data_IF_584172810823
#
_entry.id   IF_584172810823
#
_cell.length_a   1.000
_cell.length_b   1.000
_cell.length_c   1.000
_cell.angle_alpha   90.00
_cell.angle_beta   90.00
_cell.angle_gamma   90.00
#
_symmetry.space_group_name_H-M   'P 1'
#
loop_
_entity.id
_entity.type
_entity.pdbx_description
1 polymer ?
#
# COMPACT_ATOMS: atom_id res chain seq x y z
N UNK A 1 -4.57 -19.48 16.41
CA UNK A 1 -3.61 -18.34 16.72
C UNK A 1 -3.24 -17.58 16.17
N UNK A 2 -3.01 -16.02 16.04
CA UNK A 2 -2.66 -14.92 15.15
C UNK A 2 -1.77 -14.40 15.62
N UNK A 3 -0.58 -14.40 15.27
CA UNK A 3 0.84 -13.57 15.25
C UNK A 3 0.63 -12.00 14.63
N UNK A 4 1.14 -11.41 15.40
CA UNK A 4 1.46 -9.63 14.67
C UNK A 4 2.52 -9.66 13.60
N UNK A 5 3.12 -8.87 12.80
CA UNK A 5 3.98 -8.06 12.30
C UNK A 5 5.66 -8.27 13.60
N UNK A 6 5.15 -7.91 14.44
CA UNK A 6 5.47 -7.28 16.05
C UNK A 6 6.02 -9.06 16.49
N UNK A 7 5.46 -10.09 15.86
CA UNK A 7 5.30 -11.45 16.66
C UNK A 7 4.80 -11.72 18.25
N UNK A 8 3.73 -10.43 18.40
CA UNK A 8 2.84 -10.75 19.10
C UNK A 8 1.72 -11.56 19.10
N UNK A 9 0.93 -12.38 19.90
CA UNK A 9 0.03 -13.02 20.04
C UNK A 9 -1.48 -12.43 20.04
N UNK A 10 -2.59 -11.85 19.25
CA UNK A 10 -3.35 -11.70 19.88
C UNK A 10 -4.65 -13.37 19.19
N UNK A 11 -5.38 -12.93 20.30
CA UNK A 11 -6.73 -14.09 20.15
C UNK A 11 -8.01 -12.96 19.31
N UNK A 12 -7.92 -13.55 18.48
CA UNK A 12 -9.41 -13.11 17.60
C UNK A 12 -10.31 -13.69 18.28
N UNK A 13 -11.78 -13.11 17.92
CA UNK A 13 -12.78 -13.43 18.12
C UNK A 13 -13.71 -14.71 17.54
N UNK A 14 -14.14 -15.62 17.86
CA UNK A 14 -14.53 -17.21 17.32
C UNK A 14 -15.99 -17.14 17.30
N UNK A 15 -16.37 -17.85 16.20
CA UNK A 15 -17.87 -18.23 16.00
C UNK A 15 -18.06 -19.51 15.41
N UNK A 16 -18.63 -20.32 16.01
CA UNK A 16 -18.93 -21.71 15.40
C UNK A 16 -20.02 -21.06 15.03
N UNK A 17 -20.32 -22.17 13.34
CA UNK A 17 -21.49 -21.34 12.63
C UNK A 17 -21.74 -22.94 11.86
N UNK A 18 -22.93 -23.17 11.69
CA UNK A 18 -23.35 -24.30 10.22
C UNK A 18 -22.47 -25.14 9.33
N UNK A 19 -21.30 -24.18 8.89
CA UNK A 19 -20.52 -24.61 8.09
C UNK A 19 -18.93 -24.11 8.56
N UNK A 20 -18.82 -24.08 9.70
CA UNK A 20 -17.62 -24.65 10.38
C UNK A 20 -17.46 -23.07 11.16
N UNK A 21 -16.15 -23.34 11.24
CA UNK A 21 -15.55 -22.26 12.21
C UNK A 21 -14.87 -20.30 11.53
N UNK A 22 -15.82 -19.91 11.86
CA UNK A 22 -15.31 -18.21 11.73
C UNK A 22 -14.44 -17.95 12.92
N UNK A 23 -13.09 -17.08 12.15
CA UNK A 23 -12.37 -16.09 12.94
C UNK A 23 -12.56 -14.75 12.47
N UNK A 24 -12.48 -13.64 13.47
CA UNK A 24 -12.76 -12.54 12.85
C UNK A 24 -11.42 -11.85 13.78
N UNK A 25 -10.98 -10.69 13.02
CA UNK A 25 -10.16 -9.42 14.14
C UNK A 25 -9.98 -8.71 13.33
N UNK A 26 -9.68 -7.93 13.62
CA UNK A 26 -9.19 -6.17 13.33
C UNK A 26 -7.52 -6.23 13.21
N UNK A 27 -7.02 -6.17 12.10
CA UNK A 27 -5.58 -5.68 11.94
C UNK A 27 -5.27 -4.73 12.41
N UNK A 28 -4.48 -4.29 13.23
CA UNK A 28 -3.65 -2.84 14.07
C UNK A 28 -2.58 -2.32 13.51
N UNK A 29 -1.89 -3.46 13.29
CA UNK A 29 -0.62 -3.08 12.83
C UNK A 29 -0.76 -3.11 11.40
N UNK A 30 0.44 -2.29 10.48
CA UNK A 30 0.71 -3.03 8.67
C UNK A 30 1.48 -3.92 8.89
N UNK A 31 1.39 -4.88 8.00
CA UNK A 31 2.59 -5.99 7.79
C UNK A 31 1.85 -7.18 7.63
N UNK A 32 2.21 -8.47 7.84
CA UNK A 32 2.28 -9.58 7.41
C UNK A 32 1.76 -10.24 8.54
N UNK A 33 0.46 -10.71 8.66
CA UNK A 33 0.07 -11.72 9.90
C UNK A 33 0.11 -12.95 9.95
N UNK A 34 0.32 -14.27 10.85
CA UNK A 34 0.50 -15.99 10.74
C UNK A 34 -0.31 -15.95 11.79
N UNK A 35 -1.35 -16.80 10.50
CA UNK A 35 -2.31 -17.39 11.28
C UNK A 35 -2.35 -18.93 11.44
N UNK A 36 -2.06 -19.63 12.45
CA UNK A 36 -1.83 -20.80 12.64
C UNK A 36 -3.38 -21.21 12.85
N UNK A 37 -3.62 -21.72 12.09
CA UNK A 37 -5.09 -23.11 12.15
C UNK A 37 -4.91 -24.51 12.50
N UNK A 38 -4.94 -24.79 13.89
CA UNK A 38 -5.06 -25.46 14.60
C UNK A 38 -6.24 -26.61 14.82
N UNK A 39 -6.23 -27.89 14.62
CA UNK A 39 -7.46 -28.87 14.98
C UNK A 39 -7.19 -29.75 15.92
N UNK A 40 -7.86 -30.03 17.12
CA UNK A 40 -7.61 -31.37 18.02
C UNK A 40 -5.89 -31.46 18.23
N UNK A 41 -4.63 -30.43 17.74
CA UNK A 41 -3.56 -30.76 18.04
C UNK A 41 -2.98 -30.65 16.38
N UNK A 42 -3.43 -30.67 15.40
CA UNK A 42 -2.85 -31.02 14.44
C UNK A 42 -3.35 -29.70 13.45
N UNK A 43 -2.14 -29.55 12.90
CA UNK A 43 -2.44 -28.50 11.90
C UNK A 43 -3.36 -28.66 10.68
N UNK A 44 -4.14 -28.12 10.29
CA UNK A 44 -5.18 -28.00 9.32
C UNK A 44 -4.68 -27.75 7.51
N UNK A 45 -4.88 -28.44 6.63
CA UNK A 45 -4.45 -27.51 5.46
C UNK A 45 -4.32 -26.21 5.36
N UNK A 46 -3.77 -25.48 4.84
CA UNK A 46 -3.46 -24.17 4.16
C UNK A 46 -2.78 -23.19 5.76
N UNK A 47 -2.53 -23.95 6.45
CA UNK A 47 -1.77 -23.31 7.77
C UNK A 47 -0.66 -23.77 7.70
N UNK A 48 0.59 -22.76 8.00
CA UNK A 48 -0.11 -21.38 8.45
C UNK A 48 -0.18 -20.56 7.22
N UNK A 49 -1.34 -19.99 7.12
CA UNK A 49 -1.84 -18.81 6.48
C UNK A 49 -1.16 -17.18 6.64
N UNK A 50 -0.72 -16.85 5.85
CA UNK A 50 -0.32 -15.26 5.69
C UNK A 50 -0.69 -14.64 5.20
N UNK A 51 -1.41 -13.42 6.09
CA UNK A 51 -2.56 -12.59 5.65
C UNK A 51 -1.40 -10.84 5.93
N UNK A 52 -1.82 -10.10 4.88
CA UNK A 52 -0.65 -8.88 3.96
C UNK A 52 -1.71 -7.76 4.69
N UNK A 53 -1.65 -7.05 5.83
CA UNK A 53 -2.57 -5.70 6.00
C UNK A 53 -1.51 -4.57 4.92
N UNK A 54 -2.06 -3.24 5.16
CA UNK A 54 -1.46 -2.28 4.60
C UNK A 54 -2.59 -1.04 4.37
N UNK A 55 -2.07 0.29 4.28
CA UNK A 55 -2.83 1.02 4.49
C UNK A 55 -2.43 2.13 3.22
N UNK A 56 -3.06 2.32 2.50
CA UNK A 56 -2.74 3.54 1.51
C UNK A 56 -2.54 5.20 1.61
N UNK A 57 -3.32 5.02 2.99
CA UNK A 57 -3.19 6.28 3.59
C UNK A 57 -1.75 7.16 3.66
N UNK A 58 -0.92 6.10 3.88
CA UNK A 58 0.71 6.20 4.65
C UNK A 58 1.38 6.54 3.48
N UNK A 59 1.23 5.94 2.96
CA UNK A 59 1.74 6.70 1.40
C UNK A 59 1.62 7.85 1.11
N UNK A 60 3.15 8.62 1.09
CA UNK A 60 2.84 10.28 1.01
C UNK A 60 4.10 10.71 0.22
N UNK A 61 3.61 11.98 -0.87
CA UNK A 61 4.39 12.76 -1.81
C UNK A 61 5.42 12.86 -0.80
N UNK A 62 6.77 13.60 -1.36
CA UNK A 62 7.74 14.59 -1.08
C UNK A 62 8.49 14.76 -1.98
N UNK A 63 8.85 16.00 -2.14
CA UNK A 63 7.67 17.48 -1.30
C UNK A 63 6.55 17.49 -2.36
N UNK A 64 5.32 17.80 -1.55
CA UNK A 64 4.24 18.19 -2.71
C UNK A 64 4.58 18.69 -3.81
N UNK A 65 3.88 18.22 -5.06
CA UNK A 65 4.30 19.07 -6.04
C UNK A 65 3.73 20.14 -6.12
N UNK A 66 4.43 21.49 -6.70
CA UNK A 66 4.30 22.45 -6.20
C UNK A 66 5.24 22.81 -7.06
N UNK A 67 4.29 24.01 -8.07
CA UNK A 67 5.67 25.03 -9.21
C UNK A 67 6.47 23.87 -9.88
N UNK A 68 5.97 23.38 -11.17
CA UNK A 68 6.72 22.87 -12.15
C UNK A 68 7.05 23.96 -13.66
N UNK A 69 7.97 23.87 -14.07
CA UNK A 69 8.32 25.27 -15.28
C UNK A 69 8.22 24.25 -16.42
N UNK A 70 7.84 24.59 -17.29
CA UNK A 70 7.92 23.77 -18.68
C UNK A 70 8.83 23.49 -19.19
N UNK A 71 9.12 22.42 -20.22
CA UNK A 71 10.17 22.41 -20.41
C UNK A 71 11.39 21.66 -19.39
N UNK A 72 11.19 21.89 -18.42
CA UNK A 72 12.47 21.72 -17.19
C UNK A 72 12.37 20.34 -16.77
N UNK A 73 12.77 19.52 -16.47
CA UNK A 73 12.48 18.45 -15.30
C UNK A 73 12.29 18.55 -13.88
N UNK A 74 11.04 18.19 -13.55
CA UNK A 74 10.27 18.37 -12.37
C UNK A 74 10.10 16.84 -11.91
N UNK A 75 10.63 16.76 -10.35
CA UNK A 75 11.02 15.28 -9.81
C UNK A 75 10.39 15.83 -8.22
N UNK A 76 9.97 14.88 -7.99
CA UNK A 76 9.33 14.42 -6.44
C UNK A 76 9.26 13.12 -5.64
N UNK A 77 9.51 12.46 -4.66
CA UNK A 77 9.65 11.37 -4.08
C UNK A 77 8.38 11.40 -3.69
N UNK A 78 7.95 9.23 -3.68
CA UNK A 78 6.87 8.76 -3.09
C UNK A 78 7.50 8.35 -1.64
N UNK A 79 7.32 8.12 -0.89
CA UNK A 79 7.18 7.29 0.31
C UNK A 79 6.15 6.54 1.07
N UNK A 80 6.33 4.92 0.44
CA UNK A 80 5.37 4.26 0.99
C UNK A 80 6.16 2.76 1.95
N UNK A 81 7.27 3.30 2.36
CA UNK A 81 7.79 2.45 3.16
C UNK A 81 6.93 2.04 5.01
N UNK A 82 6.04 2.85 4.92
CA UNK A 82 4.86 2.58 5.94
C UNK A 82 3.25 2.14 5.58
N UNK A 83 3.14 1.87 4.17
CA UNK A 83 1.68 1.40 3.32
C UNK A 83 1.64 -0.21 3.68
N UNK A 84 2.99 -0.48 3.80
CA UNK A 84 2.75 -2.02 3.86
C UNK A 84 3.37 -2.90 2.32
N UNK A 85 3.25 -3.44 2.45
CA UNK A 85 3.43 -4.55 1.05
C UNK A 85 2.24 -4.42 0.24
N UNK A 86 2.52 -4.36 -1.19
CA UNK A 86 1.75 -4.01 -1.80
C UNK A 86 1.88 -2.91 -3.32
N UNK A 87 1.32 -3.32 -4.40
CA UNK A 87 1.62 -2.23 -5.77
C UNK A 87 1.43 -0.81 -5.88
N UNK A 88 2.18 -0.60 -6.01
CA UNK A 88 2.16 1.02 -6.36
C UNK A 88 2.10 1.25 -8.07
N UNK A 89 1.04 1.84 -8.47
CA UNK A 89 0.59 2.40 -9.64
C UNK A 89 0.74 4.31 -9.66
N UNK A 90 1.87 4.80 -10.62
CA UNK A 90 2.01 6.12 -10.10
C UNK A 90 1.72 6.78 -11.54
N UNK A 91 0.79 8.03 -12.25
CA UNK A 91 0.13 8.52 -13.18
C UNK A 91 0.81 10.06 -13.05
N UNK A 92 1.80 10.83 -14.12
CA UNK A 92 1.43 12.30 -13.75
C UNK A 92 0.02 12.34 -15.17
N UNK A 93 -0.49 13.72 -14.56
CA UNK A 93 -1.98 13.96 -15.91
C UNK A 93 -2.13 15.25 -15.10
N UNK A 94 -2.89 16.11 -16.65
CA UNK A 94 -3.41 17.47 -16.82
C UNK A 94 -4.82 17.08 -17.69
N UNK A 95 -5.89 17.22 -16.44
CA UNK A 95 -7.14 16.92 -17.20
C UNK A 95 -7.08 15.82 -17.76
N UNK A 96 -7.29 14.80 -18.94
CA UNK A 96 -7.73 13.50 -19.23
C UNK A 96 -6.35 12.80 -20.05
N UNK A 97 -5.10 14.29 -20.14
CA UNK A 97 -4.43 13.73 -20.93
C UNK A 97 -2.72 12.99 -19.55
N UNK A 98 -2.45 11.95 -20.41
CA UNK A 98 -1.17 11.14 -19.48
C UNK A 98 0.24 11.96 -19.94
N UNK A 99 0.81 12.58 -19.42
CA UNK A 99 1.95 12.89 -19.28
C UNK A 99 2.96 11.45 -19.28
N UNK A 100 4.34 11.87 -20.22
CA UNK A 100 5.39 10.47 -19.90
C UNK A 100 5.88 11.11 -18.74
N UNK A 101 5.91 9.72 -17.71
CA UNK A 101 6.86 9.94 -16.53
C UNK A 101 7.43 8.86 -16.38
N UNK A 102 8.76 9.13 -15.74
CA UNK A 102 9.76 8.09 -15.18
C UNK A 102 9.68 7.81 -13.45
N UNK A 103 9.53 6.54 -13.33
CA UNK A 103 9.49 5.97 -11.91
C UNK A 103 11.07 5.10 -11.58
N UNK A 104 11.78 5.75 -10.73
CA UNK A 104 12.79 5.24 -10.20
C UNK A 104 13.01 4.96 -8.83
N UNK A 105 12.88 3.08 -8.16
CA UNK A 105 12.60 2.84 -7.09
C UNK A 105 13.88 3.49 -6.35
N UNK A 106 13.80 3.36 -5.23
CA UNK A 106 15.37 3.96 -3.85
C UNK A 106 15.38 3.03 -3.40
N UNK A 107 14.52 2.09 -3.13
CA UNK A 107 14.49 0.96 -1.88
C UNK A 107 14.11 1.39 -0.86
N UNK A 108 13.62 0.43 -0.39
CA UNK A 108 13.21 0.75 1.26
C UNK A 108 11.61 1.39 1.17
N UNK A 109 10.87 1.11 -0.06
CA UNK A 109 9.77 1.67 -0.59
C UNK A 109 9.86 3.04 -0.67
N UNK A 110 10.80 4.03 -1.41
CA UNK A 110 10.82 5.03 -1.61
C UNK A 110 11.02 5.20 -2.98
N UNK A 111 10.36 5.81 -3.88
CA UNK A 111 9.81 5.95 -5.44
C UNK A 111 10.61 7.24 -5.57
N UNK A 112 11.70 7.65 -6.56
CA UNK A 112 11.69 9.11 -7.57
C UNK A 112 10.74 8.95 -8.97
N UNK A 113 9.81 10.41 -9.01
CA UNK A 113 9.06 10.33 -9.90
C UNK A 113 9.71 11.36 -10.38
N UNK A 114 9.52 11.36 -11.71
CA UNK A 114 10.61 12.67 -13.14
C UNK A 114 9.23 12.37 -14.28
N UNK A 115 9.10 13.86 -14.24
CA UNK A 115 8.26 14.18 -15.78
C UNK A 115 8.98 15.31 -16.12
N UNK A 116 8.64 15.73 -17.34
CA UNK A 116 8.83 17.08 -17.96
C UNK A 116 7.42 17.72 -18.61
N UNK A 117 7.30 18.79 -18.02
CA UNK A 117 5.97 19.29 -18.52
C UNK A 117 5.80 20.04 -19.46
N UNK A 118 4.88 20.01 -20.40
CA UNK A 118 5.11 20.97 -21.85
C UNK A 118 3.95 21.53 -22.11
N UNK A 119 3.08 21.63 -20.96
CA UNK A 119 2.36 22.26 -21.18
C UNK A 119 2.04 23.42 -20.19
N UNK A 120 1.23 24.84 -20.05
CA UNK A 120 1.20 25.60 -18.87
C UNK A 120 -0.19 25.31 -18.25
N UNK A 121 -0.37 23.74 -17.64
CA UNK A 121 -1.68 23.40 -16.65
C UNK A 121 -1.04 22.67 -15.45
N UNK A 122 -2.03 22.74 -14.72
CA UNK A 122 -2.62 22.36 -13.24
C UNK A 122 -1.87 20.79 -13.70
N UNK A 123 -0.56 20.42 -13.25
CA UNK A 123 -0.44 18.74 -13.37
C UNK A 123 -1.16 18.31 -12.23
N UNK A 124 -1.42 17.36 -11.73
CA UNK A 124 -1.87 16.03 -10.58
C UNK A 124 -0.99 14.89 -10.94
N UNK A 125 -0.68 14.35 -9.88
CA UNK A 125 -0.26 12.69 -9.71
C UNK A 125 -1.54 11.95 -8.81
N UNK A 126 -1.50 10.84 -10.19
CA UNK A 126 -2.73 9.80 -9.73
C UNK A 126 -2.18 8.76 -8.88
N UNK A 127 -2.40 8.25 -7.48
CA UNK A 127 -1.40 7.45 -7.04
C UNK A 127 -2.45 6.26 -6.63
N UNK A 128 -2.16 4.88 -7.18
CA UNK A 128 -2.76 3.45 -6.42
C UNK A 128 -1.82 2.97 -5.35
N UNK A 129 -2.45 2.17 -4.85
CA UNK A 129 -1.93 1.26 -3.66
C UNK A 129 -2.91 0.36 -3.50
N UNK A 130 -2.66 -1.09 -4.58
CA UNK A 130 -3.54 -1.99 -4.39
C UNK A 130 -4.60 -2.04 -4.76
N UNK A 131 -4.45 -1.01 -6.25
CA UNK A 131 -5.92 -0.74 -6.48
C UNK A 131 -6.66 0.49 -6.45
N UNK A 132 -6.57 0.60 -4.64
CA UNK A 132 -6.96 1.68 -4.12
C UNK A 132 -6.41 3.26 -4.28
N UNK A 133 -7.14 4.21 -4.42
CA UNK A 133 -6.90 5.49 -4.26
C UNK A 133 -6.14 6.13 -2.85
N UNK A 134 -4.67 6.76 -2.90
CA UNK A 134 -3.82 7.24 -1.76
C UNK A 134 -4.74 8.60 -1.80
N UNK A 135 -5.39 8.49 -0.78
CA UNK A 135 -6.48 9.62 -1.00
C UNK A 135 -5.10 10.73 0.19
N UNK A 136 -5.40 12.16 -0.19
CA UNK A 136 -5.20 13.01 0.89
C UNK A 136 -4.06 13.85 0.27
N UNK A 137 -4.16 14.69 -0.81
CA UNK A 137 -4.17 16.00 -1.18
C UNK A 137 -3.96 16.15 -2.66
#
# INVERSE_FOLDING_TARGET
TIFTPTNEQIQPSTLLTSDGLRIDWTPLEIGTYIIHMILYGYSIPGSPLRVKCYDPKKVIVIPPINNSIIGEPTKFLIDASKAGEGNLEISVNYSDYHIPNQINPFGNGYFEVQFIPEKPFIHYCNILFNNEHVSGK
#
